data_IF_112333855519
#
_entry.id   IF_112333855519
#
_cell.length_a   1.000
_cell.length_b   1.000
_cell.length_c   1.000
_cell.angle_alpha   90.00
_cell.angle_beta   90.00
_cell.angle_gamma   90.00
#
_symmetry.space_group_name_H-M   'P 1'
#
loop_
_entity.id
_entity.type
_entity.pdbx_description
1 polymer ?
#
# COMPACT_ATOMS: atom_id res chain seq x y z
N UNK A 1 -1.51 -8.35 -55.52
CA UNK A 1 -1.41 -9.30 -54.27
C UNK A 1 -0.88 -8.03 -53.35
N UNK A 2 -1.98 -7.70 -52.30
CA UNK A 2 -1.48 -6.71 -51.75
C UNK A 2 -1.13 -7.45 -50.36
N UNK A 3 0.48 -7.50 -50.01
CA UNK A 3 0.51 -8.16 -48.45
C UNK A 3 0.08 -7.31 -47.21
N UNK A 4 -0.84 -8.08 -46.59
CA UNK A 4 -1.24 -7.25 -45.13
C UNK A 4 -0.38 -8.57 -44.18
N UNK A 5 0.62 -8.22 -43.67
CA UNK A 5 0.44 -8.86 -41.86
C UNK A 5 1.09 -7.62 -41.34
N UNK A 6 0.37 -6.43 -40.13
CA UNK A 6 0.17 -6.59 -39.14
C UNK A 6 1.33 -6.47 -38.06
N UNK A 7 1.78 -5.11 -37.86
CA UNK A 7 2.66 -5.13 -36.58
C UNK A 7 2.29 -6.09 -35.22
N UNK A 8 2.96 -6.54 -34.89
CA UNK A 8 2.50 -7.46 -33.49
C UNK A 8 3.84 -6.58 -32.87
N UNK A 9 3.38 -5.26 -31.80
CA UNK A 9 3.75 -4.90 -31.07
C UNK A 9 3.96 -5.81 -29.84
N UNK A 10 4.98 -6.78 -29.65
CA UNK A 10 4.65 -7.56 -28.43
C UNK A 10 4.10 -7.31 -27.08
N UNK A 11 3.25 -7.03 -26.45
CA UNK A 11 2.88 -6.74 -25.34
C UNK A 11 3.80 -7.55 -24.22
N UNK A 12 5.23 -7.21 -23.90
CA UNK A 12 6.14 -7.70 -23.05
C UNK A 12 5.10 -7.79 -21.82
N UNK A 13 4.51 -8.88 -21.61
CA UNK A 13 4.57 -9.63 -19.96
C UNK A 13 5.40 -9.50 -19.37
N UNK A 14 5.73 -9.26 -18.30
CA UNK A 14 6.39 -9.13 -16.92
C UNK A 14 7.43 -10.77 -17.00
N UNK A 15 8.48 -10.53 -18.14
CA UNK A 15 9.47 -11.93 -17.58
C UNK A 15 9.47 -11.68 -15.98
N UNK A 16 8.97 -13.38 -15.93
CA UNK A 16 9.23 -13.79 -14.29
C UNK A 16 11.01 -13.81 -13.75
N UNK A 17 11.70 -13.40 -14.75
CA UNK A 17 13.38 -13.43 -14.40
C UNK A 17 13.61 -12.20 -14.55
N UNK A 18 12.93 -11.07 -14.81
CA UNK A 18 12.97 -9.49 -14.38
C UNK A 18 13.55 -9.65 -13.02
N UNK A 19 14.95 -8.94 -12.18
CA UNK A 19 14.95 -9.21 -10.91
C UNK A 19 13.86 -8.82 -10.23
N UNK A 20 13.39 -9.28 -9.51
CA UNK A 20 12.55 -8.84 -7.96
C UNK A 20 13.28 -7.92 -7.12
N UNK A 21 13.41 -6.62 -7.13
CA UNK A 21 14.15 -5.68 -6.10
C UNK A 21 13.45 -5.80 -4.95
N UNK A 22 13.42 -6.98 -4.24
CA UNK A 22 13.27 -7.49 -2.94
C UNK A 22 14.30 -6.59 -2.01
N UNK A 23 13.89 -5.70 -1.25
CA UNK A 23 13.85 -4.76 -0.32
C UNK A 23 14.27 -5.58 0.99
N UNK A 24 15.52 -5.08 1.75
CA UNK A 24 16.24 -5.49 2.89
C UNK A 24 14.89 -5.41 3.67
N UNK A 25 14.71 -6.02 4.65
CA UNK A 25 13.67 -6.26 5.75
C UNK A 25 14.74 -5.99 7.04
N UNK A 26 15.85 -6.66 7.45
CA UNK A 26 16.75 -6.89 8.55
C UNK A 26 16.94 -5.61 9.21
N UNK A 27 15.94 -5.59 9.77
CA UNK A 27 15.62 -4.56 11.26
C UNK A 27 14.55 -4.90 12.09
N UNK A 28 14.95 -4.69 13.53
CA UNK A 28 13.98 -5.21 14.25
C UNK A 28 12.29 -4.19 14.51
N UNK A 29 11.22 -4.98 14.73
CA UNK A 29 10.48 -3.66 14.72
C UNK A 29 10.00 -3.56 16.00
N UNK A 30 9.86 -2.65 16.26
CA UNK A 30 9.88 -1.18 17.52
C UNK A 30 8.65 -0.64 17.95
N UNK A 31 7.66 -0.62 16.94
CA UNK A 31 6.49 -0.11 17.83
C UNK A 31 5.29 -1.26 18.82
N UNK A 32 4.98 -0.65 19.57
CA UNK A 32 3.92 -0.93 20.78
C UNK A 32 2.98 0.00 20.99
N UNK A 33 2.20 -1.06 22.26
CA UNK A 33 1.50 -0.25 23.14
C UNK A 33 -0.21 0.22 22.13
N UNK A 34 -1.10 0.93 22.50
CA UNK A 34 -2.63 0.81 21.71
C UNK A 34 -2.54 1.80 20.80
N UNK A 35 -1.27 2.78 20.39
CA UNK A 35 -1.74 3.75 19.06
C UNK A 35 -1.58 3.59 18.38
N UNK A 36 -2.22 3.86 17.16
CA UNK A 36 -1.74 3.82 16.15
C UNK A 36 -0.87 4.80 15.27
N UNK A 37 0.12 4.44 14.76
CA UNK A 37 1.11 5.35 14.40
C UNK A 37 2.30 4.51 13.39
N UNK A 38 3.01 5.27 12.31
CA UNK A 38 4.17 4.57 11.80
C UNK A 38 5.16 5.30 12.35
N UNK A 39 6.56 4.69 11.87
CA UNK A 39 7.94 5.85 11.65
C UNK A 39 8.47 5.16 10.44
N UNK A 40 9.17 5.80 9.96
CA UNK A 40 10.36 5.32 8.72
C UNK A 40 11.40 6.24 8.52
N UNK A 41 12.18 6.27 7.75
CA UNK A 41 13.83 6.86 7.35
C UNK A 41 13.30 6.98 5.83
N UNK A 42 13.54 8.84 5.36
CA UNK A 42 13.45 8.56 3.94
C UNK A 42 14.80 9.26 3.36
N UNK A 43 15.97 9.07 3.00
CA UNK A 43 17.16 9.39 2.69
C UNK A 43 17.89 9.63 4.05
N UNK A 44 17.75 8.67 4.89
CA UNK A 44 18.50 8.59 6.15
C UNK A 44 17.84 9.88 7.27
N UNK A 45 16.71 11.10 7.04
CA UNK A 45 15.86 11.50 7.91
C UNK A 45 14.77 10.24 8.41
N UNK A 46 14.74 10.57 9.49
CA UNK A 46 13.24 10.27 10.25
C UNK A 46 11.68 10.76 10.62
N UNK A 47 11.14 10.30 10.15
CA UNK A 47 9.67 10.83 9.82
C UNK A 47 8.62 9.75 10.76
N UNK A 48 8.16 9.94 11.59
CA UNK A 48 7.01 10.02 12.33
C UNK A 48 5.36 10.44 12.27
N UNK A 49 4.37 9.61 12.58
CA UNK A 49 3.60 10.18 12.81
C UNK A 49 1.76 8.75 12.84
N UNK A 50 0.65 9.42 12.72
CA UNK A 50 -0.39 8.54 12.71
C UNK A 50 -0.20 7.64 11.88
N UNK A 51 -0.94 6.36 11.48
CA UNK A 51 -1.03 5.35 10.24
C UNK A 51 -2.73 5.30 10.98
N UNK A 52 -3.29 4.73 9.38
CA UNK A 52 -4.45 4.24 9.64
C UNK A 52 -4.99 3.31 8.62
N UNK A 53 -5.77 2.41 8.80
CA UNK A 53 -6.42 1.85 7.23
C UNK A 53 -7.22 2.59 6.43
N UNK A 54 -7.47 2.62 5.55
CA UNK A 54 -8.46 3.38 4.76
C UNK A 54 -9.37 2.23 4.55
N UNK A 55 -10.59 2.18 4.18
CA UNK A 55 -11.75 2.27 3.44
C UNK A 55 -11.47 1.98 1.78
N UNK A 56 -11.92 0.58 1.65
CA UNK A 56 -11.36 -0.28 0.47
C UNK A 56 -12.93 -0.85 -0.06
N UNK A 57 -13.06 -0.65 -1.31
CA UNK A 57 -14.18 -1.57 -2.18
C UNK A 57 -14.03 -2.74 -1.81
N UNK A 58 -12.44 -3.22 -1.35
CA UNK A 58 -12.16 -4.61 -1.91
C UNK A 58 -11.69 -5.54 -0.59
N UNK A 59 -12.61 -4.98 0.59
CA UNK A 59 -12.12 -5.45 1.84
C UNK A 59 -11.67 -6.91 2.13
N UNK A 60 -12.84 -7.92 1.05
CA UNK A 60 -12.38 -9.45 1.02
C UNK A 60 -11.30 -9.54 0.53
N UNK A 61 -10.37 -8.69 -0.29
CA UNK A 61 -9.13 -9.33 -0.93
C UNK A 61 -7.51 -8.23 0.20
N UNK A 62 -8.52 -7.21 0.14
CA UNK A 62 -7.03 -6.25 0.69
C UNK A 62 -7.31 -5.18 1.79
N UNK A 63 -6.30 -4.85 2.54
CA UNK A 63 -6.24 -3.52 3.57
C UNK A 63 -5.61 -1.97 2.52
N UNK A 64 -5.69 -1.26 2.45
CA UNK A 64 -4.95 -0.36 2.35
C UNK A 64 -4.79 1.00 3.73
N UNK A 65 -3.45 1.06 3.81
CA UNK A 65 -2.16 1.68 5.18
C UNK A 65 -2.06 3.40 4.22
N UNK A 66 -2.77 3.88 5.26
CA UNK A 66 -2.72 5.14 5.50
C UNK A 66 -1.62 6.14 5.94
N UNK A 67 -0.44 6.74 5.69
CA UNK A 67 -0.03 7.46 6.81
C UNK A 67 0.23 9.12 5.97
N UNK A 68 0.03 9.80 7.66
CA UNK A 68 -0.24 10.89 7.72
C UNK A 68 0.77 11.91 8.28
N UNK A 69 1.21 13.08 7.24
CA UNK A 69 2.61 13.62 7.24
C UNK A 69 2.64 14.98 8.13
N UNK A 70 3.68 15.89 8.20
CA UNK A 70 3.53 16.96 9.13
C UNK A 70 2.09 18.14 8.82
N UNK A 71 1.56 18.92 9.66
CA UNK A 71 0.77 19.70 9.67
C UNK A 71 -0.92 19.15 8.56
N UNK A 72 -0.91 17.60 9.27
CA UNK A 72 -2.06 17.10 8.61
C UNK A 72 -2.03 16.79 7.15
N UNK A 73 -0.86 16.61 6.67
CA UNK A 73 -1.09 16.36 5.23
C UNK A 73 -1.67 14.36 5.54
N UNK A 74 -2.92 14.66 5.39
CA UNK A 74 -3.60 13.01 4.91
C UNK A 74 -2.84 12.24 4.15
N UNK A 75 -2.20 12.37 3.44
CA UNK A 75 -1.91 11.89 1.97
C UNK A 75 -0.69 11.82 1.95
N UNK A 76 0.21 11.79 3.30
CA UNK A 76 1.84 11.70 2.79
C UNK A 76 2.41 10.59 2.32
N UNK A 77 2.16 9.38 2.84
CA UNK A 77 2.22 7.96 2.30
C UNK A 77 1.32 7.17 2.49
N UNK A 78 1.50 6.38 1.52
CA UNK A 78 0.07 5.16 1.47
C UNK A 78 0.28 3.89 0.94
N UNK A 79 0.42 2.61 1.09
CA UNK A 79 0.10 1.27 0.80
C UNK A 79 -1.22 0.77 0.50
N UNK A 80 -1.68 0.55 -0.53
CA UNK A 80 -2.81 0.32 -1.59
C UNK A 80 -2.82 -1.17 -1.71
N UNK A 81 -3.73 -1.83 -1.62
CA UNK A 81 -3.98 -3.25 -2.01
C UNK A 81 -3.23 -4.05 -0.98
N UNK A 82 -2.72 -4.12 -0.01
CA UNK A 82 -1.88 -4.83 0.66
C UNK A 82 -2.85 -6.25 0.99
N UNK A 83 -2.22 -7.83 0.39
CA UNK A 83 -3.18 -8.58 0.57
C UNK A 83 -3.63 -9.20 2.08
N UNK A 84 -4.64 -9.43 2.46
CA UNK A 84 -5.15 -9.88 3.55
C UNK A 84 -3.98 -10.81 3.99
N UNK A 85 -3.89 -10.42 5.77
CA UNK A 85 -2.96 -11.35 6.09
C UNK A 85 -1.31 -11.24 6.50
N UNK A 86 -0.92 -12.26 7.22
CA UNK A 86 0.50 -11.89 7.61
C UNK A 86 1.35 -12.71 6.69
N UNK A 87 2.56 -12.18 6.09
CA UNK A 87 3.18 -12.09 4.89
C UNK A 87 4.31 -10.93 4.65
N UNK A 88 5.08 -11.47 3.34
CA UNK A 88 5.81 -10.25 2.77
C UNK A 88 5.53 -10.36 1.45
N UNK A 89 5.29 -8.97 1.04
CA UNK A 89 4.17 -8.60 -0.26
C UNK A 89 5.23 -7.68 -1.21
N UNK A 90 5.25 -7.34 -2.05
CA UNK A 90 5.74 -6.54 -3.22
C UNK A 90 4.84 -5.60 -3.80
N UNK A 91 5.01 -4.72 -4.14
CA UNK A 91 4.57 -3.63 -4.62
C UNK A 91 4.26 -4.08 -6.38
N UNK A 92 3.49 -4.44 -6.99
CA UNK A 92 3.16 -5.07 -8.70
C UNK A 92 2.54 -6.53 -7.81
N UNK A 93 2.49 -6.47 -7.01
CA UNK A 93 2.00 -8.16 -6.74
C UNK A 93 0.19 -8.06 -7.11
N UNK A 94 -0.38 -8.58 -8.32
CA UNK A 94 -1.67 -8.90 -8.14
C UNK A 94 -2.39 -9.59 -7.68
N UNK A 95 -3.35 -8.77 -7.29
CA UNK A 95 -4.84 -9.69 -6.62
C UNK A 95 -5.93 -9.48 -7.55
N UNK A 96 -5.63 -9.99 -8.53
CA UNK A 96 -6.55 -10.04 -9.45
C UNK A 96 -7.76 -8.95 -9.73
N UNK A 97 -8.79 -8.96 -10.74
CA UNK A 97 -10.08 -8.24 -10.68
C UNK A 97 -10.23 -7.66 -9.40
N UNK A 98 -10.92 -6.27 -9.42
CA UNK A 98 -11.43 -5.91 -8.52
C UNK A 98 -12.32 -4.62 -8.77
N UNK A 99 -13.26 -4.25 -7.68
CA UNK A 99 -13.85 -2.93 -7.58
C UNK A 99 -12.80 -1.57 -7.66
N UNK A 100 -12.73 -0.26 -9.11
CA UNK A 100 -12.32 0.53 -9.07
C UNK A 100 -11.02 0.50 -10.08
N UNK A 101 -10.77 -0.60 -10.78
CA UNK A 101 -10.48 -1.14 -11.98
C UNK A 101 -10.94 -1.27 -13.02
N UNK A 102 -10.26 -0.78 -14.50
CA UNK A 102 -10.98 -0.13 -15.44
C UNK A 102 -11.02 -1.38 -16.06
N UNK A 103 -11.23 -2.91 -16.19
CA UNK A 103 -10.72 -3.95 -16.83
C UNK A 103 -9.56 -4.56 -16.33
N UNK A 104 -9.17 -4.26 -16.28
CA UNK A 104 -7.44 -4.35 -15.22
C UNK A 104 -7.22 -4.93 -13.58
N UNK A 105 -6.42 -6.03 -13.19
CA UNK A 105 -6.23 -6.55 -12.02
C UNK A 105 -5.94 -5.17 -11.33
N UNK A 106 -6.44 -5.29 -9.98
CA UNK A 106 -5.70 -4.40 -8.72
C UNK A 106 -4.24 -4.95 -8.45
N UNK A 107 -3.12 -4.18 -8.14
CA UNK A 107 -2.04 -4.31 -8.32
C UNK A 107 -1.45 -3.64 -6.64
N UNK A 108 -0.43 -4.28 -5.99
CA UNK A 108 -0.35 -3.45 -5.03
C UNK A 108 0.45 -1.84 -5.28
N UNK A 109 0.58 -1.17 -4.73
CA UNK A 109 1.48 0.31 -4.82
C UNK A 109 1.45 0.57 -3.21
N UNK A 110 2.67 1.60 -3.25
CA UNK A 110 2.73 2.45 -2.63
C UNK A 110 3.44 4.10 -3.46
N UNK A 111 3.22 5.37 -2.45
CA UNK A 111 3.73 6.06 -2.08
C UNK A 111 3.69 6.68 -1.05
N UNK A 112 5.25 7.60 -1.31
CA UNK A 112 5.74 8.32 -0.10
C UNK A 112 5.99 10.16 -0.72
N UNK A 113 5.30 11.37 0.03
CA UNK A 113 6.07 12.27 -0.02
C UNK A 113 6.99 13.14 0.36
N UNK A 114 7.86 13.45 -0.41
CA UNK A 114 9.36 14.11 0.02
C UNK A 114 8.94 15.85 -0.40
N UNK A 115 9.24 16.73 0.20
CA UNK A 115 9.52 17.69 -0.02
C UNK A 115 7.83 18.31 -1.18
N UNK A 116 6.58 17.81 -0.60
CA UNK A 116 5.69 18.28 -1.25
C UNK A 116 5.57 16.87 -2.55
N UNK A 117 6.58 16.50 -2.92
CA UNK A 117 6.46 15.59 -4.31
C UNK A 117 5.65 14.08 -3.89
N UNK A 118 4.90 13.40 -4.24
CA UNK A 118 5.05 12.12 -4.30
C UNK A 118 5.97 11.23 -5.16
N UNK A 119 6.24 10.24 -4.79
CA UNK A 119 7.12 9.51 -4.98
C UNK A 119 6.38 8.19 -4.88
N UNK A 120 6.81 7.19 -6.34
CA UNK A 120 5.67 5.93 -6.06
C UNK A 120 6.23 4.88 -6.13
N UNK A 121 6.28 3.57 -5.43
CA UNK A 121 6.40 1.87 -5.86
C UNK A 121 5.61 1.63 -6.69
N UNK A 122 6.03 0.97 -8.12
CA UNK A 122 5.25 0.62 -8.97
C UNK A 122 4.58 1.66 -10.00
N UNK A 123 3.73 2.01 -9.77
CA UNK A 123 2.82 2.67 -10.46
C UNK A 123 2.35 4.21 -9.86
N UNK A 124 2.61 5.16 -10.73
CA UNK A 124 1.77 6.21 -10.83
C UNK A 124 0.24 6.27 -10.52
N UNK A 125 -0.32 5.61 -10.07
CA UNK A 125 -1.98 5.21 -10.30
C UNK A 125 -2.11 4.36 -9.36
N UNK A 126 -2.73 5.03 -8.43
CA UNK A 126 -3.60 4.24 -6.96
C UNK A 126 -4.05 3.27 -7.21
N UNK A 127 -5.05 3.12 -7.97
CA UNK A 127 -6.04 2.10 -7.99
C UNK A 127 -5.57 1.04 -8.97
N UNK A 128 -4.40 0.47 -9.32
CA UNK A 128 -3.95 -0.90 -10.24
C UNK A 128 -2.94 -0.25 -11.84
N UNK A 129 -2.71 -1.34 -12.28
CA UNK A 129 -1.41 -0.92 -13.54
C UNK A 129 -2.29 -0.05 -14.56
N UNK A 130 -1.70 0.50 -14.92
CA UNK A 130 -1.82 1.33 -16.45
C UNK A 130 -0.18 1.02 -16.79
N UNK A 131 0.16 0.44 -17.85
CA UNK A 131 1.63 0.14 -18.27
C UNK A 131 2.34 1.52 -18.53
N UNK A 132 1.13 2.23 -19.37
CA UNK A 132 1.64 3.73 -19.45
C UNK A 132 1.75 4.66 -18.15
N UNK A 133 1.44 4.05 -16.96
CA UNK A 133 1.92 4.64 -15.55
C UNK A 133 2.83 3.94 -14.91
N UNK A 134 3.27 3.17 -15.38
CA UNK A 134 4.72 2.03 -14.57
C UNK A 134 5.80 2.86 -15.00
N UNK A 135 6.61 2.60 -13.42
CA UNK A 135 7.86 3.40 -13.10
C UNK A 135 8.79 2.75 -12.79
N UNK A 136 9.26 2.49 -13.58
CA UNK A 136 10.87 1.12 -13.91
C UNK A 136 11.78 1.69 -13.08
N UNK A 137 12.13 0.45 -12.11
CA UNK A 137 13.27 0.61 -11.10
C UNK A 137 12.31 1.84 -9.90
N UNK A 138 11.14 1.10 -9.35
CA UNK A 138 10.87 1.82 -8.18
C UNK A 138 10.02 0.13 -7.60
N UNK A 139 10.16 0.13 -6.41
CA UNK A 139 9.40 -1.02 -5.67
C UNK A 139 9.47 -0.70 -4.55
N UNK A 140 8.53 -1.07 -3.54
CA UNK A 140 8.13 -1.49 -1.85
C UNK A 140 7.91 -2.57 -1.62
N UNK A 141 8.83 -3.15 -0.66
CA UNK A 141 8.54 -4.47 0.20
C UNK A 141 7.73 -4.08 1.54
N UNK A 142 6.34 -5.07 1.35
CA UNK A 142 5.77 -4.74 2.61
C UNK A 142 6.12 -6.27 3.71
N UNK A 143 6.13 -5.80 4.85
CA UNK A 143 5.93 -7.43 5.81
C UNK A 143 4.72 -7.13 6.63
N UNK A 144 3.97 -8.06 6.56
CA UNK A 144 3.00 -7.83 7.55
C UNK A 144 3.33 -8.93 8.96
N UNK A 145 3.57 -8.51 9.88
CA UNK A 145 4.25 -9.22 10.96
C UNK A 145 2.58 -9.73 11.91
N UNK A 146 1.55 -8.76 12.04
CA UNK A 146 0.58 -9.02 12.71
C UNK A 146 -0.66 -8.60 12.18
N UNK A 147 -1.73 -9.60 12.04
CA UNK A 147 -2.67 -9.10 11.41
C UNK A 147 -4.00 -9.64 12.17
N UNK A 148 -4.96 -8.94 12.81
CA UNK A 148 -5.67 -9.72 13.96
C UNK A 148 -6.81 -8.39 14.06
N UNK A 149 -8.28 -9.44 13.29
CA UNK A 149 -9.54 -8.47 12.52
C UNK A 149 -9.82 -8.47 11.60
N UNK A 150 -10.34 -8.11 11.38
CA UNK A 150 -11.17 -7.69 9.82
C UNK A 150 -12.20 -6.39 9.67
N UNK A 151 -12.85 -6.18 8.40
CA UNK A 151 -14.05 -5.60 8.38
C UNK A 151 -15.42 -6.24 9.13
N UNK A 152 -15.26 -5.32 9.88
CA UNK A 152 -16.81 -5.39 10.58
C UNK A 152 -17.51 -4.47 10.74
N UNK A 153 -19.15 -4.97 10.54
CA UNK A 153 -19.76 -3.97 10.43
C UNK A 153 -20.58 -3.67 11.86
N UNK A 154 -20.68 -2.41 12.26
CA UNK A 154 -21.60 -2.01 13.58
C UNK A 154 -22.49 -0.82 13.68
N UNK A 155 -23.02 -0.83 14.30
CA UNK A 155 -23.97 0.79 14.94
C UNK A 155 -23.42 1.46 15.76
N UNK A 156 -23.39 2.10 16.08
CA UNK A 156 -22.90 3.78 16.82
C UNK A 156 -23.50 4.93 16.45
N UNK A 157 -24.39 5.58 17.87
CA UNK A 157 -24.34 6.97 17.18
C UNK A 157 -25.67 7.16 16.10
N UNK A 158 -26.92 5.99 16.33
CA UNK A 158 -27.87 5.88 15.13
C UNK A 158 -27.72 5.90 13.64
N UNK A 159 -26.17 5.37 13.80
CA UNK A 159 -25.53 5.29 12.60
C UNK A 159 -25.05 4.08 12.09
N UNK A 160 -24.98 3.27 10.80
CA UNK A 160 -24.18 1.96 10.91
C UNK A 160 -23.13 2.33 9.63
N UNK A 161 -21.65 1.76 10.34
CA UNK A 161 -20.61 1.54 9.82
C UNK A 161 -20.09 0.51 9.64
N UNK A 162 -19.04 0.43 8.31
CA UNK A 162 -18.99 -0.20 7.73
C UNK A 162 -16.70 -0.01 7.78
N UNK A 163 -15.87 -0.92 9.29
CA UNK A 163 -14.25 -0.55 9.00
C UNK A 163 -13.61 -1.49 9.22
N UNK A 164 -12.96 -1.55 8.92
CA UNK A 164 -11.45 -2.75 9.82
C UNK A 164 -11.57 -2.32 10.99
N UNK A 165 -11.82 -3.18 11.78
CA UNK A 165 -11.14 -3.45 13.68
C UNK A 165 -9.90 -4.27 13.63
N UNK A 166 -9.61 -4.17 14.56
CA UNK A 166 -8.19 -5.32 14.74
C UNK A 166 -7.31 -4.61 14.84
N UNK A 167 -5.82 -5.59 14.52
CA UNK A 167 -4.47 -4.85 14.64
C UNK A 167 -3.58 -5.31 14.29
N UNK A 168 -3.17 -4.24 13.16
CA UNK A 168 -2.03 -4.64 12.16
C UNK A 168 -0.88 -4.25 12.26
N UNK A 169 0.04 -4.88 11.84
CA UNK A 169 1.48 -4.17 12.32
C UNK A 169 3.17 -5.11 11.21
N UNK A 170 3.26 -4.32 10.63
CA UNK A 170 3.94 -3.76 9.72
C UNK A 170 5.58 -3.32 9.32
N UNK A 171 6.39 -3.72 8.85
CA UNK A 171 7.54 -3.08 8.40
C UNK A 171 7.75 -2.90 6.65
N UNK A 172 8.30 -2.04 6.08
CA UNK A 172 8.42 -1.59 4.23
C UNK A 172 9.39 -0.94 4.57
N UNK A 173 10.25 -1.25 2.97
CA UNK A 173 11.60 -0.81 2.74
C UNK A 173 11.17 -0.47 1.14
N UNK A 174 11.65 0.52 0.52
CA UNK A 174 11.44 0.84 -0.88
C UNK A 174 12.46 1.87 -1.92
N UNK A 175 12.63 1.38 -2.77
CA UNK A 175 13.19 2.63 -3.88
C UNK A 175 11.71 3.57 -4.67
N UNK A 176 11.77 4.55 -4.13
CA UNK A 176 10.44 5.64 -4.51
C UNK A 176 11.04 6.11 -5.48
N UNK A 177 10.07 6.65 -7.02
CA UNK A 177 10.25 7.86 -7.86
C UNK A 177 9.34 8.54 -8.28
N UNK A 178 9.38 9.76 -8.43
CA UNK A 178 8.74 10.14 -9.65
C UNK A 178 8.56 10.09 -10.75
N UNK A 179 7.50 10.21 -11.44
CA UNK A 179 7.99 9.71 -13.33
C UNK A 179 8.66 10.64 -14.05
N UNK A 180 9.30 11.29 -13.50
CA UNK A 180 10.47 12.11 -14.25
C UNK A 180 11.66 11.17 -13.77
N UNK A 181 11.99 10.22 -12.73
CA UNK A 181 12.54 9.92 -12.24
C UNK A 181 13.75 10.06 -11.03
N UNK A 182 12.87 11.18 -10.82
CA UNK A 182 13.53 11.09 -9.06
C UNK A 182 13.33 10.24 -7.96
N UNK A 183 14.27 10.05 -7.51
CA UNK A 183 14.25 9.07 -6.32
C UNK A 183 14.69 8.84 -5.51
N UNK A 184 13.89 8.33 -4.15
CA UNK A 184 13.80 8.60 -3.00
C UNK A 184 13.94 7.18 -2.08
N UNK A 185 14.62 6.71 -1.11
CA UNK A 185 14.54 5.61 -0.34
C UNK A 185 14.10 5.30 0.54
N UNK A 186 13.16 4.36 1.57
CA UNK A 186 12.76 4.29 2.54
C UNK A 186 13.43 3.14 2.80
N UNK A 187 14.28 2.95 4.40
CA UNK A 187 15.06 2.30 4.61
C UNK A 187 14.43 1.40 5.84
N UNK A 188 13.80 2.09 6.94
CA UNK A 188 13.52 1.53 8.07
C UNK A 188 11.78 2.11 8.67
N UNK A 189 11.26 1.43 7.81
CA UNK A 189 9.51 1.48 7.50
C UNK A 189 9.03 0.82 8.86
N UNK A 190 8.11 1.26 9.61
CA UNK A 190 7.08 0.44 10.35
C UNK A 190 5.82 1.14 10.42
N UNK A 191 4.97 0.13 10.60
CA UNK A 191 3.65 1.10 11.15
C UNK A 191 3.19 -0.37 11.97
N UNK A 192 2.38 0.44 12.93
CA UNK A 192 1.43 -0.26 13.56
C UNK A 192 -0.25 0.43 13.55
N UNK A 193 -1.66 -0.20 13.71
CA UNK A 193 -2.58 0.41 13.36
C UNK A 193 -3.26 -0.34 14.86
N UNK A 194 -3.84 0.52 15.66
CA UNK A 194 -5.00 -0.57 16.40
C UNK A 194 -6.21 -0.02 16.11
N UNK A 195 -7.12 -0.44 15.71
CA UNK A 195 -8.45 -0.02 15.55
C UNK A 195 -10.02 -0.77 16.46
N UNK A 196 -10.03 -0.02 17.46
CA UNK A 196 -11.14 -0.64 18.19
C UNK A 196 -12.62 -0.40 18.32
N UNK A 197 -13.33 -1.13 18.84
CA UNK A 197 -14.59 -0.76 18.35
C UNK A 197 -14.77 0.41 19.47
N UNK A 198 -15.71 1.96 18.97
CA UNK A 198 -16.29 2.83 19.43
C UNK A 198 -16.72 2.33 20.83
N UNK A 199 -16.40 2.88 22.41
CA UNK A 199 -17.19 2.26 23.71
C UNK A 199 -18.48 2.28 23.48
N UNK A 200 -19.51 1.49 23.34
CA UNK A 200 -21.15 1.59 23.20
C UNK A 200 -22.00 1.06 21.77
N UNK A 201 -20.79 0.63 20.70
CA UNK A 201 -21.09 -0.23 19.52
C UNK A 201 -21.26 -1.33 19.51
N UNK A 202 -22.19 -1.89 18.91
CA UNK A 202 -23.18 -3.07 18.42
C UNK A 202 -22.83 -3.54 16.96
N UNK A 203 -21.91 -4.68 16.92
CA UNK A 203 -21.30 -5.67 15.85
C UNK A 203 -23.43 -5.46 15.29
N UNK A 204 -23.27 -5.43 14.13
CA UNK A 204 -24.54 -6.23 12.83
C UNK A 204 -24.06 -7.03 12.13
N UNK A 205 -24.33 -8.18 12.19
CA UNK A 205 -23.78 -9.73 11.41
C UNK A 205 -24.61 -8.97 9.76
#
# INVERSE_FOLDING_TARGET
MVGLCVSCTDSEDMDPDDPQITNDLDFPFTLSGDESRYVMEIDGVEVSNNAEILNTLNVDKSISVNLWGPQNDFNFGSFYWIPLGTGTYETGHDLGPGNGSNGNNIFMNAFVKKDGTKHYAYSSHEYGFLEDRRIPGSSCTVKIITFEGGQTTYSFMNGTYSQFIGTVEGQFAGTFKTPEGQEIKVTKGQFRIVQELPPGAVVVD
#
